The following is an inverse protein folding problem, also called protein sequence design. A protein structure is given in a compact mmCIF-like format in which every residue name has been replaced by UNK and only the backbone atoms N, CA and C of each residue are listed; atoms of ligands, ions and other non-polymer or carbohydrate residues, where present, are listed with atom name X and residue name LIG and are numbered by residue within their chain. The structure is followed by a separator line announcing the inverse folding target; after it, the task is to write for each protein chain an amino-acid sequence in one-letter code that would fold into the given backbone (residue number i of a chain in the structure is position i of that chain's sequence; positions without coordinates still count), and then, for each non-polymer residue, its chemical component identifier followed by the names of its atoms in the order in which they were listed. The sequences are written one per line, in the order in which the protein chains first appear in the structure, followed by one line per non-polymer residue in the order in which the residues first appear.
data_IF_149622379618
#
_entry.id   IF_149622379618
#
_cell.length_a   1.000
_cell.length_b   1.000
_cell.length_c   1.000
_cell.angle_alpha   90.00
_cell.angle_beta   90.00
_cell.angle_gamma   90.00
#
_symmetry.space_group_name_H-M   'P 1'
#
loop_
_entity.id
_entity.type
_entity.pdbx_description
1 polymer ?
#
# COMPACT_ATOMS: atom_id res chain seq x y z
N UNK A 1 -19.22 -34.40 10.53
CA UNK A 1 -18.20 -34.40 10.80
C UNK A 1 -17.92 -33.05 11.29
N UNK A 2 -17.97 -33.36 12.46
CA UNK A 2 -18.41 -32.06 13.75
C UNK A 2 -16.89 -32.01 14.18
N UNK A 3 -16.16 -30.81 13.79
CA UNK A 3 -14.97 -30.21 13.62
C UNK A 3 -15.10 -29.84 15.10
N UNK A 4 -13.73 -30.26 15.89
CA UNK A 4 -14.08 -29.37 17.38
C UNK A 4 -13.71 -28.40 17.52
N UNK A 5 -14.41 -27.53 18.11
CA UNK A 5 -14.27 -26.23 18.39
C UNK A 5 -12.63 -26.06 19.35
N UNK A 6 -11.95 -25.99 19.22
CA UNK A 6 -10.69 -25.42 19.32
C UNK A 6 -11.12 -24.00 20.06
N UNK A 7 -11.89 -24.17 21.41
CA UNK A 7 -11.39 -23.18 22.33
C UNK A 7 -10.23 -21.86 22.13
N UNK A 8 -10.20 -21.02 21.12
CA UNK A 8 -9.28 -19.89 21.41
C UNK A 8 -9.02 -19.43 22.93
N UNK A 9 -8.04 -20.20 23.26
CA UNK A 9 -7.69 -19.48 24.71
C UNK A 9 -7.63 -17.81 24.73
N UNK A 10 -8.53 -17.39 25.69
CA UNK A 10 -8.25 -16.01 25.47
C UNK A 10 -7.04 -15.59 26.18
N UNK A 11 -6.00 -15.02 25.19
CA UNK A 11 -4.90 -14.44 26.12
C UNK A 11 -5.39 -13.23 26.61
N UNK A 12 -5.98 -13.27 27.56
CA UNK A 12 -6.80 -12.06 28.18
C UNK A 12 -6.03 -11.97 29.50
N UNK A 13 -4.29 -11.65 29.48
CA UNK A 13 -4.14 -11.31 30.66
C UNK A 13 -2.31 -10.04 30.33
N UNK A 14 -2.00 -9.70 31.42
CA UNK A 14 -1.20 -8.73 31.34
C UNK A 14 -0.09 -8.53 29.90
N UNK A 15 0.07 -9.93 29.88
CA UNK A 15 1.05 -9.98 28.32
C UNK A 15 0.58 -9.26 26.85
N UNK A 16 -0.55 -9.10 26.85
CA UNK A 16 -1.33 -8.20 25.89
C UNK A 16 -1.34 -6.85 26.15
N UNK A 17 -1.47 -6.24 27.23
CA UNK A 17 -1.18 -4.57 27.11
C UNK A 17 0.21 -4.38 26.94
N UNK A 18 0.98 -5.31 27.45
CA UNK A 18 2.69 -5.18 27.36
C UNK A 18 3.48 -5.27 26.15
N UNK A 19 2.89 -5.87 25.21
CA UNK A 19 3.38 -6.17 23.89
C UNK A 19 2.23 -5.15 23.30
N UNK A 20 1.54 -4.39 23.52
CA UNK A 20 0.62 -3.29 22.78
C UNK A 20 1.52 -2.25 23.28
N UNK A 21 1.98 -1.91 24.18
CA UNK A 21 2.66 -0.52 25.17
C UNK A 21 4.07 -0.67 23.73
N UNK A 22 4.83 -2.02 24.00
CA UNK A 22 5.93 -2.24 23.11
C UNK A 22 6.07 -1.67 21.92
N UNK A 23 4.86 -2.14 21.14
CA UNK A 23 4.85 -1.94 19.71
C UNK A 23 4.87 -0.71 19.55
N UNK A 24 3.69 0.18 21.01
CA UNK A 24 3.34 1.92 20.14
C UNK A 24 5.25 2.19 20.82
N UNK A 25 5.94 2.09 21.60
CA UNK A 25 7.07 2.42 21.71
C UNK A 25 8.29 2.25 20.68
N UNK A 26 7.99 1.25 19.77
CA UNK A 26 9.29 0.97 18.95
C UNK A 26 8.82 1.50 17.70
N UNK A 27 7.21 1.61 17.24
CA UNK A 27 6.71 2.71 16.20
C UNK A 27 7.21 4.17 16.28
N UNK A 28 6.78 4.15 17.62
CA UNK A 28 7.35 5.90 17.87
C UNK A 28 8.84 6.13 17.90
N UNK A 29 9.75 5.26 18.18
CA UNK A 29 10.98 5.30 18.39
C UNK A 29 11.91 5.11 16.71
N UNK A 30 10.91 4.14 16.09
CA UNK A 30 11.30 4.48 14.18
C UNK A 30 11.19 5.59 13.90
N UNK A 31 9.92 6.26 13.98
CA UNK A 31 9.36 7.44 13.66
C UNK A 31 10.28 8.36 14.10
N UNK A 32 10.94 8.54 15.53
CA UNK A 32 11.75 9.77 16.00
C UNK A 32 13.14 9.85 15.30
N UNK A 33 13.48 8.42 15.19
CA UNK A 33 14.93 7.98 14.21
C UNK A 33 14.99 8.61 13.09
N UNK A 34 13.77 8.26 12.55
CA UNK A 34 14.25 8.57 10.72
C UNK A 34 13.76 9.61 10.38
N UNK A 35 12.79 10.62 11.44
CA UNK A 35 12.52 12.05 11.50
C UNK A 35 13.72 13.05 11.02
N UNK A 36 14.48 12.54 11.66
CA UNK A 36 16.03 12.86 11.28
C UNK A 36 16.77 13.12 10.15
N UNK A 37 15.99 12.31 9.42
CA UNK A 37 16.33 12.32 7.91
C UNK A 37 15.33 13.77 6.94
N UNK A 38 13.99 13.88 6.92
CA UNK A 38 13.98 14.53 6.37
C UNK A 38 14.60 16.20 7.09
N UNK A 39 14.07 16.65 8.38
CA UNK A 39 14.79 17.56 9.33
C UNK A 39 16.38 17.74 9.47
N UNK A 40 17.04 17.27 8.58
CA UNK A 40 18.45 17.07 8.55
C UNK A 40 18.93 18.54 7.03
N UNK A 41 17.48 18.50 6.44
CA UNK A 41 17.35 19.55 5.21
C UNK A 41 18.62 19.23 4.16
N UNK A 42 19.46 17.76 4.40
CA UNK A 42 20.95 17.54 3.16
C UNK A 42 20.13 17.51 1.92
N UNK A 43 18.86 17.02 1.66
CA UNK A 43 18.21 16.93 0.18
C UNK A 43 17.01 18.39 -0.19
N UNK A 44 17.12 18.45 -1.00
CA UNK A 44 16.10 19.51 -1.01
C UNK A 44 14.39 19.42 -0.68
N UNK A 45 14.44 18.44 -0.71
CA UNK A 45 13.02 18.26 -0.43
C UNK A 45 12.36 17.32 0.90
N UNK A 46 13.63 17.05 1.71
CA UNK A 46 13.54 15.85 2.32
C UNK A 46 13.56 14.54 2.36
N UNK A 47 14.14 14.24 0.90
CA UNK A 47 14.07 12.57 0.75
C UNK A 47 15.38 12.21 1.33
N UNK A 48 15.57 10.56 0.93
CA UNK A 48 16.68 10.13 1.43
C UNK A 48 17.14 10.01 -0.01
N UNK A 49 16.62 10.23 -1.19
CA UNK A 49 17.66 10.25 -2.34
C UNK A 49 16.78 11.61 -3.37
N UNK A 50 17.92 12.64 -3.85
CA UNK A 50 17.04 13.42 -4.38
C UNK A 50 16.46 12.79 -5.84
N UNK A 51 15.59 14.00 -6.51
CA UNK A 51 14.66 13.15 -7.37
C UNK A 51 13.35 12.95 -7.41
N UNK A 52 12.97 12.34 -6.49
CA UNK A 52 11.99 11.75 -5.62
C UNK A 52 10.68 13.19 -5.41
N UNK A 53 10.09 13.42 -6.07
CA UNK A 53 8.66 14.43 -5.90
C UNK A 53 7.45 13.97 -5.39
N UNK A 54 6.97 12.60 -5.28
CA UNK A 54 5.37 12.05 -5.67
C UNK A 54 4.73 13.04 -3.69
N UNK A 55 5.76 12.68 -2.85
CA UNK A 55 5.24 13.85 -1.82
C UNK A 55 4.77 15.29 -2.03
N UNK A 56 5.61 15.61 -2.75
CA UNK A 56 5.15 17.31 -2.96
C UNK A 56 4.14 17.83 -4.13
N UNK A 57 4.18 16.65 -5.33
CA UNK A 57 3.72 16.27 -6.40
C UNK A 57 1.94 16.65 -6.29
N UNK A 58 1.79 15.28 -5.56
CA UNK A 58 0.25 15.36 -4.74
C UNK A 58 -0.43 16.41 -4.06
N UNK A 59 0.09 17.18 -2.94
CA UNK A 59 -0.77 18.18 -2.92
C UNK A 59 -1.19 19.36 -4.15
N UNK A 60 0.23 19.45 -4.79
CA UNK A 60 0.19 20.39 -6.13
C UNK A 60 -1.37 19.47 -6.80
N UNK A 61 -1.14 18.16 -7.65
CA UNK A 61 -2.22 17.75 -8.23
C UNK A 61 -3.73 17.98 -7.53
N UNK A 62 -3.74 18.17 -6.20
CA UNK A 62 -5.09 18.16 -6.27
C UNK A 62 -5.40 20.00 -5.76
N UNK A 63 -4.53 20.75 -5.84
CA UNK A 63 -5.05 22.14 -6.01
C UNK A 63 -5.50 22.17 -7.67
N UNK A 64 -4.64 21.88 -8.54
CA UNK A 64 -4.92 21.42 -10.15
C UNK A 64 -6.34 21.52 -10.04
N UNK A 65 -6.96 20.24 -9.39
CA UNK A 65 -8.05 19.39 -9.28
C UNK A 65 -8.79 20.62 -8.18
N UNK A 66 -8.96 20.84 -7.33
CA UNK A 66 -9.63 21.96 -7.14
C UNK A 66 -10.17 23.11 -8.08
N UNK A 67 -9.05 23.74 -8.93
CA UNK A 67 -9.45 24.92 -9.91
C UNK A 67 -10.00 24.04 -11.27
N UNK A 68 -9.65 23.61 -11.98
CA UNK A 68 -9.70 22.34 -12.72
C UNK A 68 -11.16 21.64 -13.13
N UNK A 69 -11.28 20.73 -11.80
CA UNK A 69 -12.16 19.89 -11.60
C UNK A 69 -11.32 18.50 -11.50
N UNK A 70 -12.07 17.49 -10.92
CA UNK A 70 -11.39 16.38 -10.94
C UNK A 70 -11.75 15.52 -12.08
N UNK A 71 -12.95 15.56 -12.95
CA UNK A 71 -12.81 14.65 -14.71
C UNK A 71 -11.48 15.42 -15.35
N UNK A 72 -11.02 16.79 -14.99
CA UNK A 72 -10.17 17.34 -16.24
C UNK A 72 -8.65 16.50 -15.58
N UNK A 73 -8.44 16.29 -13.99
CA UNK A 73 -6.99 15.30 -13.69
C UNK A 73 -7.00 14.02 -14.44
N UNK A 74 -8.00 13.58 -14.85
CA UNK A 74 -7.72 12.16 -15.72
C UNK A 74 -8.01 12.34 -17.11
N UNK A 75 -8.36 13.32 -17.65
CA UNK A 75 -8.93 13.51 -18.84
C UNK A 75 -7.82 14.18 -19.67
N UNK A 76 -6.84 15.03 -18.76
CA UNK A 76 -6.26 16.20 -19.88
C UNK A 76 -4.41 16.16 -18.87
N UNK A 77 -3.39 16.40 -19.84
CA UNK A 77 -1.84 16.35 -18.69
C UNK A 77 -1.93 17.53 -18.27
N UNK A 78 -0.91 17.14 -17.17
CA UNK A 78 -0.67 18.35 -15.99
C UNK A 78 -0.47 19.58 -16.41
N UNK A 79 0.52 18.95 -17.27
CA UNK A 79 1.15 20.45 -18.09
C UNK A 79 0.17 21.34 -18.80
N UNK A 80 -1.14 20.97 -19.51
CA UNK A 80 -1.67 22.21 -19.87
C UNK A 80 -2.97 22.14 -18.56
N UNK A 81 -3.33 21.42 -17.74
CA UNK A 81 -3.84 21.94 -16.69
C UNK A 81 -3.65 23.13 -15.93
N UNK A 82 -2.36 23.04 -15.76
CA UNK A 82 -1.48 24.06 -14.63
C UNK A 82 -1.71 25.77 -15.38
N UNK A 83 -1.24 26.14 -16.88
CA UNK A 83 -0.93 27.03 -17.23
C UNK A 83 -2.20 28.10 -16.58
N UNK A 84 -1.35 28.89 -16.23
CA UNK A 84 -1.97 30.31 -15.64
C UNK A 84 -2.92 29.87 -13.80
N UNK A 85 -2.44 28.75 -13.39
CA UNK A 85 -2.82 28.57 -12.38
C UNK A 85 -1.40 28.97 -11.23
N UNK A 86 -1.46 29.82 -10.58
CA UNK A 86 -0.99 30.15 -9.53
C UNK A 86 -0.54 29.00 -7.69
N UNK A 87 0.35 27.81 -7.28
CA UNK A 87 0.46 27.32 -6.38
C UNK A 87 1.50 27.98 -5.61
N UNK A 88 1.86 28.23 -4.39
CA UNK A 88 3.29 28.77 -3.78
C UNK A 88 4.19 27.27 -4.05
N UNK A 89 3.63 26.27 -3.93
CA UNK A 89 4.47 25.26 -4.23
C UNK A 89 4.64 24.39 -5.40
N UNK A 90 4.49 25.18 -6.22
CA UNK A 90 4.07 24.02 -8.01
C UNK A 90 5.46 23.65 -7.95
N UNK A 91 5.23 22.43 -8.82
CA UNK A 91 6.51 21.51 -9.16
C UNK A 91 6.09 21.61 -10.99
N UNK A 92 7.56 21.51 -11.47
CA UNK A 92 7.66 21.48 -13.01
C UNK A 92 8.10 19.85 -13.30
N UNK A 93 7.89 19.17 -12.45
CA UNK A 93 7.91 17.76 -13.14
C UNK A 93 6.49 16.80 -13.26
N UNK A 94 6.78 15.60 -14.15
CA UNK A 94 5.41 14.85 -14.50
C UNK A 94 4.64 15.65 -15.29
N UNK A 95 4.60 16.56 -15.81
CA UNK A 95 4.20 17.22 -16.36
C UNK A 95 2.97 16.79 -18.10
N UNK A 96 3.37 15.80 -18.47
CA UNK A 96 3.21 14.98 -19.79
C UNK A 96 2.50 13.69 -19.01
N UNK A 97 1.77 13.48 -17.92
CA UNK A 97 0.97 12.08 -17.17
C UNK A 97 -0.07 12.36 -16.87
N UNK A 98 -1.27 11.79 -17.13
CA UNK A 98 -2.29 11.93 -16.37
C UNK A 98 -2.00 11.66 -14.95
N UNK A 99 -3.32 12.02 -13.81
CA UNK A 99 -3.44 12.02 -12.28
C UNK A 99 -3.93 10.48 -12.68
N UNK A 100 -2.98 9.25 -12.24
CA UNK A 100 -2.88 7.82 -12.27
C UNK A 100 -3.66 6.89 -10.68
N UNK A 101 -4.08 7.90 -9.81
CA UNK A 101 -4.71 7.46 -8.52
C UNK A 101 -6.14 7.39 -8.56
N UNK A 102 -6.69 6.96 -7.84
CA UNK A 102 -8.09 6.96 -7.34
C UNK A 102 -7.97 8.10 -6.60
N UNK A 103 -9.77 8.52 -6.68
CA UNK A 103 -10.05 9.88 -6.43
C UNK A 103 -9.79 10.39 -4.84
N UNK A 104 -10.16 9.14 -3.88
CA UNK A 104 -9.53 9.30 -2.35
C UNK A 104 -8.15 9.63 -2.22
N UNK A 105 -7.06 9.42 -3.02
CA UNK A 105 -5.50 10.15 -2.73
C UNK A 105 -5.63 11.94 -2.57
N UNK A 106 -7.01 12.24 -3.15
CA UNK A 106 -6.82 13.84 -3.65
C UNK A 106 -7.62 14.12 -2.37
N UNK A 107 -8.13 13.37 -1.49
CA UNK A 107 -8.93 13.83 -0.19
C UNK A 107 -7.34 13.58 0.77
N UNK A 108 -6.95 12.55 0.72
CA UNK A 108 -5.59 12.14 1.52
C UNK A 108 -4.67 13.27 1.40
N UNK A 109 -4.23 14.22 1.01
CA UNK A 109 -3.46 15.41 0.10
C UNK A 109 -4.28 16.51 0.47
N UNK A 110 -5.20 16.84 0.23
CA UNK A 110 -6.01 18.09 0.87
C UNK A 110 -5.14 18.86 1.72
N UNK A 111 -5.43 18.37 3.02
CA UNK A 111 -4.96 19.06 3.73
C UNK A 111 -3.68 19.79 3.60
N UNK A 112 -2.56 18.92 3.54
CA UNK A 112 -0.88 19.24 2.54
C UNK A 112 -1.32 20.87 1.69
N UNK A 113 -2.30 20.12 0.45
CA UNK A 113 -1.86 21.47 -0.17
C UNK A 113 -2.79 22.79 0.32
N UNK A 114 -3.33 22.31 1.57
CA UNK A 114 -4.36 23.91 2.00
C UNK A 114 -2.93 24.46 2.31
N UNK A 115 -2.18 23.74 3.50
CA UNK A 115 -0.76 23.89 4.09
C UNK A 115 0.11 24.80 3.22
N UNK A 116 0.14 23.73 1.89
CA UNK A 116 1.02 24.55 1.18
C UNK A 116 0.66 25.92 -0.09
N UNK A 117 -0.28 26.48 0.26
CA UNK A 117 -0.97 27.12 -0.18
C UNK A 117 -0.98 28.98 0.55
N UNK A 118 -1.31 28.01 1.53
CA UNK A 118 -1.51 29.81 2.92
C UNK A 118 -0.47 29.11 3.25
N UNK A 119 -0.15 28.91 4.17
CA UNK A 119 1.18 29.19 4.88
C UNK A 119 2.80 29.46 4.57
N UNK A 120 3.12 30.14 4.76
CA UNK A 120 3.92 30.81 4.06
C UNK A 120 5.52 29.93 4.46
N UNK A 121 5.75 29.58 3.53
CA UNK A 121 7.17 28.23 3.72
C UNK A 121 8.08 28.38 2.45
N UNK A 122 9.31 27.96 2.78
CA UNK A 122 10.36 27.49 1.52
C UNK A 122 9.47 26.53 1.25
N UNK A 123 10.17 26.04 -0.26
CA UNK A 123 10.12 24.47 -0.97
C UNK A 123 10.49 23.57 0.00
N UNK A 124 11.79 24.18 0.26
CA UNK A 124 12.37 22.86 0.94
C UNK A 124 11.06 22.69 2.58
N UNK A 125 10.94 23.66 2.98
CA UNK A 125 10.09 23.33 4.58
C UNK A 125 9.12 22.23 4.07
N UNK A 126 8.18 23.22 3.03
CA UNK A 126 7.20 21.96 2.29
C UNK A 126 7.39 20.47 2.31
N UNK A 127 8.50 20.49 1.37
CA UNK A 127 9.37 19.00 0.74
C UNK A 127 9.04 18.29 2.51
N UNK A 128 9.63 19.08 3.49
CA UNK A 128 10.16 18.23 4.70
C UNK A 128 9.08 17.89 5.20
N UNK A 129 8.10 18.67 5.67
CA UNK A 129 6.27 18.83 6.86
C UNK A 129 5.43 17.40 5.39
N UNK A 130 5.80 17.51 4.27
CA UNK A 130 5.27 16.27 3.37
C UNK A 130 5.45 14.81 3.48
N UNK A 131 7.09 14.74 3.64
CA UNK A 131 7.73 13.79 3.64
C UNK A 131 7.37 13.55 5.52
N UNK A 132 7.51 13.77 6.19
CA UNK A 132 7.18 13.38 7.93
C UNK A 132 5.56 13.26 7.66
N UNK A 133 4.62 13.68 6.86
CA UNK A 133 3.08 13.29 6.75
C UNK A 133 3.39 11.73 6.31
N UNK A 134 3.40 12.05 5.01
CA UNK A 134 4.06 10.22 4.77
C UNK A 134 4.88 9.05 5.77
N UNK A 135 5.85 9.93 6.20
CA UNK A 135 6.62 9.01 7.57
C UNK A 135 5.79 8.61 8.32
N UNK A 136 4.71 9.79 8.89
CA UNK A 136 3.84 9.40 9.86
C UNK A 136 2.90 7.83 9.40
N UNK A 137 2.03 8.08 8.12
CA UNK A 137 1.26 7.29 7.52
C UNK A 137 1.94 5.66 7.58
N UNK A 138 3.27 5.73 7.35
CA UNK A 138 3.98 4.67 7.28
C UNK A 138 3.99 3.54 8.31
N UNK A 139 4.38 4.58 9.57
CA UNK A 139 4.35 4.11 11.12
C UNK A 139 3.11 3.83 11.64
N UNK A 140 2.12 4.30 11.08
CA UNK A 140 0.44 3.96 11.24
C UNK A 140 0.37 2.22 10.82
N UNK A 141 0.55 2.35 9.53
CA UNK A 141 0.61 1.02 8.76
C UNK A 141 1.57 -0.37 9.25
N UNK A 142 2.61 0.04 9.94
CA UNK A 142 3.80 -0.70 10.72
C UNK A 142 3.04 -0.85 11.73
N UNK A 143 2.51 -0.17 12.98
CA UNK A 143 2.00 -0.39 13.86
C UNK A 143 0.84 -1.51 13.77
N UNK A 144 -0.14 -1.15 12.97
CA UNK A 144 -1.10 -2.47 12.31
C UNK A 144 -0.57 -3.75 11.85
N UNK A 145 0.60 -3.81 11.07
CA UNK A 145 1.09 -4.84 10.60
C UNK A 145 1.75 -5.31 12.09
N UNK A 146 2.28 -4.77 12.86
CA UNK A 146 2.42 -5.56 14.37
C UNK A 146 1.32 -6.09 15.06
N UNK A 147 0.47 -5.20 14.94
CA UNK A 147 -0.64 -5.40 16.25
C UNK A 147 -1.27 -6.73 15.28
N UNK A 148 -1.21 -6.44 13.80
CA UNK A 148 -2.15 -7.98 13.24
C UNK A 148 -1.69 -9.13 13.42
N UNK A 149 0.08 -9.30 13.27
CA UNK A 149 1.16 -10.33 13.65
C UNK A 149 1.02 -10.72 14.46
N UNK A 150 0.95 -9.84 15.77
CA UNK A 150 0.87 -10.43 17.35
C UNK A 150 -0.48 -11.24 17.17
N UNK A 151 -1.86 -11.30 16.96
CA UNK A 151 -2.47 -11.90 16.95
C UNK A 151 -2.68 -13.39 16.56
N UNK A 152 -1.73 -13.05 15.33
CA UNK A 152 -1.90 -14.40 13.93
C UNK A 152 -1.48 -15.40 14.79
N UNK A 153 -1.38 -16.74 14.11
CA UNK A 153 -0.47 -18.00 14.64
C UNK A 153 1.30 -17.55 14.18
N UNK A 154 1.80 -18.41 15.43
CA UNK A 154 3.21 -18.47 15.48
C UNK A 154 4.12 -18.55 14.01
N UNK A 155 5.50 -18.05 14.29
CA UNK A 155 6.37 -18.79 12.53
C UNK A 155 6.72 -17.66 11.85
N UNK A 156 7.24 -17.38 11.60
CA UNK A 156 7.95 -16.58 10.47
C UNK A 156 7.74 -15.10 10.44
N UNK A 157 6.55 -14.36 11.64
CA UNK A 157 6.11 -13.40 11.74
C UNK A 157 7.42 -12.35 11.76
N UNK A 158 8.12 -12.60 12.66
CA UNK A 158 9.33 -11.72 12.62
C UNK A 158 9.61 -10.95 11.24
N UNK A 159 10.31 -11.96 10.28
CA UNK A 159 10.71 -11.78 8.77
C UNK A 159 9.59 -10.96 7.85
N UNK A 160 8.20 -11.23 8.51
CA UNK A 160 7.04 -10.53 7.70
C UNK A 160 7.27 -8.80 8.50
N UNK A 161 7.72 -8.86 9.50
CA UNK A 161 7.33 -7.69 10.33
C UNK A 161 8.73 -6.89 9.42
N UNK A 162 10.01 -7.44 9.49
CA UNK A 162 11.32 -6.73 9.11
C UNK A 162 10.81 -6.45 7.89
N UNK A 163 10.42 -7.32 6.59
CA UNK A 163 10.29 -6.99 5.24
C UNK A 163 9.43 -5.82 4.99
N UNK A 164 8.27 -5.62 5.92
CA UNK A 164 7.36 -4.88 6.25
C UNK A 164 7.98 -3.43 6.70
N UNK A 165 8.76 -3.45 7.97
CA UNK A 165 9.08 -2.14 8.06
C UNK A 165 10.36 -1.80 6.74
N UNK A 166 11.59 -2.60 6.12
CA UNK A 166 12.31 -1.91 5.25
C UNK A 166 11.86 -1.57 3.60
N UNK A 167 10.38 -2.17 3.24
CA UNK A 167 9.78 -1.45 2.55
C UNK A 167 8.89 -0.03 2.82
N UNK A 168 8.23 -0.54 4.14
CA UNK A 168 7.35 1.03 4.28
C UNK A 168 8.26 2.15 4.45
N UNK A 169 9.26 1.63 5.34
CA UNK A 169 10.27 3.43 5.43
C UNK A 169 10.87 3.43 3.93
N UNK A 170 11.79 2.42 3.68
CA UNK A 170 12.06 3.16 2.30
C UNK A 170 11.25 4.26 1.15
N UNK A 171 10.14 3.42 1.24
CA UNK A 171 9.02 4.43 0.26
C UNK A 171 8.61 5.34 0.97
N UNK A 172 8.22 5.35 2.14
CA UNK A 172 7.89 6.89 2.72
C UNK A 172 9.06 7.59 2.68
N UNK A 173 10.59 7.65 2.92
CA UNK A 173 11.50 8.66 2.88
C UNK A 173 11.69 8.53 1.34
N UNK A 174 11.21 8.02 0.60
CA UNK A 174 11.66 8.38 -0.72
C UNK A 174 10.02 9.60 -1.49
N UNK A 175 9.48 9.35 -0.59
CA UNK A 175 8.24 10.06 -1.07
C UNK A 175 6.92 9.48 -1.86
N UNK A 176 6.64 8.69 -1.04
CA UNK A 176 5.91 7.25 -1.76
C UNK A 176 4.86 7.03 -0.70
N UNK A 177 3.35 7.34 -0.79
CA UNK A 177 2.35 7.37 0.44
C UNK A 177 2.06 6.08 0.34
N UNK A 178 2.52 4.89 -0.07
CA UNK A 178 2.29 3.65 0.34
C UNK A 178 1.30 3.06 1.74
N UNK A 179 1.98 3.55 2.58
CA UNK A 179 1.82 3.61 4.05
C UNK A 179 -0.02 3.84 4.05
N UNK A 180 -0.08 4.87 3.39
CA UNK A 180 -1.84 4.85 3.68
C UNK A 180 -2.64 4.55 2.88
N UNK A 181 -2.26 3.64 2.36
CA UNK A 181 -3.42 2.09 1.62
C UNK A 181 -3.47 0.60 2.26
N UNK A 182 -1.48 0.78 2.30
CA UNK A 182 -1.14 -0.59 3.15
C UNK A 182 -2.17 -1.15 4.47
N UNK A 183 -1.95 0.68 5.32
CA UNK A 183 -2.73 0.28 6.52
C UNK A 183 -4.24 0.31 6.05
N UNK A 184 -5.05 0.51 5.58
CA UNK A 184 -6.27 -0.33 5.10
C UNK A 184 -6.24 -1.37 4.89
N UNK A 185 -5.64 -1.50 3.67
CA UNK A 185 -5.32 -3.31 3.41
C UNK A 185 -5.14 -4.64 4.79
N UNK A 186 -4.19 -3.70 6.17
CA UNK A 186 -3.98 -4.74 7.26
C UNK A 186 -5.50 -5.01 8.10
N UNK A 187 -5.96 -3.45 8.35
CA UNK A 187 -7.56 -3.30 9.22
C UNK A 187 -7.90 -4.02 8.10
N UNK A 188 -8.38 -4.21 6.86
CA UNK A 188 -9.58 -5.54 6.22
C UNK A 188 -8.51 -6.75 6.78
N UNK A 189 -8.01 -7.54 6.45
CA UNK A 189 -7.39 -8.52 7.54
C UNK A 189 -7.07 -8.58 8.76
N UNK A 190 -7.04 -8.02 9.50
CA UNK A 190 -7.34 -7.79 10.94
C UNK A 190 -8.98 -7.88 10.93
N UNK A 191 -9.74 -7.23 10.32
CA UNK A 191 -11.55 -7.45 10.67
C UNK A 191 -11.88 -8.42 10.09
N UNK A 192 -10.82 -9.34 9.03
CA UNK A 192 -11.37 -10.89 8.89
C UNK A 192 -11.32 -11.58 9.95
N UNK A 193 -10.00 -11.62 10.41
CA UNK A 193 -8.99 -12.50 11.78
C UNK A 193 -10.34 -12.61 12.52
N UNK A 194 -10.63 -11.10 12.72
CA UNK A 194 -11.84 -11.13 14.03
C UNK A 194 -13.70 -11.37 13.94
N UNK A 195 -13.67 -12.03 12.47
CA UNK A 195 -14.86 -12.44 11.85
C UNK A 195 -16.09 -11.22 12.28
N UNK A 196 -15.53 -9.83 11.24
CA UNK A 196 -16.28 -8.54 10.59
C UNK A 196 -16.36 -8.15 9.72
N UNK A 197 -16.73 -9.12 8.54
CA UNK A 197 -16.76 -9.40 7.21
C UNK A 197 -16.94 -7.44 6.51
N UNK A 198 -17.77 -6.76 7.00
CA UNK A 198 -18.96 -5.56 7.08
C UNK A 198 -17.74 -4.72 7.26
N UNK A 199 -16.60 -4.77 8.28
CA UNK A 199 -16.09 -3.89 8.52
C UNK A 199 -14.81 -3.92 7.47
N UNK A 200 -14.76 -5.23 7.28
CA UNK A 200 -13.17 -5.73 6.51
C UNK A 200 -13.32 -5.56 5.05
N UNK A 201 -14.59 -5.43 3.96
CA UNK A 201 -15.44 -4.75 3.31
C UNK A 201 -15.12 -3.30 3.38
N UNK A 202 -15.54 -2.29 4.33
CA UNK A 202 -15.17 -0.83 4.55
C UNK A 202 -13.65 -0.29 3.87
N UNK A 203 -12.86 -1.55 4.62
CA UNK A 203 -11.44 -1.10 4.40
C UNK A 203 -10.88 -1.32 2.90
N UNK A 204 -11.45 -2.72 2.57
CA UNK A 204 -11.08 -2.50 1.25
C UNK A 204 -11.73 -1.59 0.27
N UNK A 205 -12.67 -1.10 0.96
CA UNK A 205 -12.81 0.05 -0.18
C UNK A 205 -12.57 1.35 0.01
N UNK A 206 -11.78 1.50 1.28
CA UNK A 206 -10.77 2.59 2.00
C UNK A 206 -9.66 3.03 0.83
N UNK A 207 -8.88 1.29 0.84
CA UNK A 207 -7.83 1.32 0.33
C UNK A 207 -7.94 1.33 -0.86
N UNK A 208 -8.56 1.00 -2.60
CA UNK A 208 -9.33 0.78 -3.13
C UNK A 208 -9.47 2.73 -3.69
N UNK A 209 -9.77 2.77 -3.02
CA UNK A 209 -9.99 5.09 -3.35
C UNK A 209 -8.75 5.28 -3.20
N UNK A 210 -7.74 5.12 -2.16
CA UNK A 210 -6.31 5.39 -2.02
C UNK A 210 -5.18 4.87 -3.05
N UNK A 211 -5.43 3.65 -3.58
CA UNK A 211 -4.68 3.01 -4.65
C UNK A 211 -5.10 1.92 -5.49
N UNK A 212 -4.62 2.10 -6.55
CA UNK A 212 -4.94 0.94 -7.45
C UNK A 212 -4.10 -0.70 -7.45
N UNK A 213 -3.31 -0.50 -6.79
CA UNK A 213 -2.58 -1.54 -6.35
C UNK A 213 -3.10 -2.31 -4.84
N UNK A 214 -4.44 -1.78 -4.92
CA UNK A 214 -5.25 -2.27 -3.55
C UNK A 214 -6.01 -3.50 -4.47
N UNK A 215 -5.67 -3.79 -5.71
CA UNK A 215 -6.26 -4.98 -6.41
C UNK A 215 -5.81 -5.96 -5.54
N UNK A 216 -4.62 -6.39 -5.15
CA UNK A 216 -4.07 -7.35 -4.45
C UNK A 216 -5.46 -8.23 -3.21
N UNK A 217 -6.28 -7.17 -2.81
CA UNK A 217 -7.22 -7.15 -1.93
C UNK A 217 -8.53 -8.04 -2.34
N UNK A 218 -8.66 -7.89 -3.67
CA UNK A 218 -9.56 -8.76 -4.44
C UNK A 218 -10.27 -9.93 -3.78
N UNK A 219 -9.23 -10.87 -3.56
CA UNK A 219 -9.25 -12.20 -2.89
C UNK A 219 -10.13 -11.98 -1.00
N UNK A 220 -9.53 -10.72 -0.58
CA UNK A 220 -9.89 -10.44 1.17
C UNK A 220 -11.54 -9.79 0.71
N UNK A 221 -11.84 -8.95 -0.50
CA UNK A 221 -13.32 -8.67 -0.55
C UNK A 221 -13.82 -9.94 -1.38
N UNK A 222 -13.40 -10.89 -1.53
CA UNK A 222 -14.67 -11.70 -2.23
C UNK A 222 -14.99 -12.50 -0.62
N UNK A 223 -13.99 -13.08 -0.27
CA UNK A 223 -14.53 -13.98 1.48
C UNK A 223 -14.79 -12.81 2.05
N UNK A 224 -14.89 -11.72 2.56
CA UNK A 224 -15.57 -10.54 3.11
C UNK A 224 -16.79 -10.40 2.87
N UNK A 225 -17.10 -10.53 1.82
CA UNK A 225 -18.47 -10.41 0.90
C UNK A 225 -19.22 -11.40 0.88
N UNK A 226 -18.72 -12.66 0.71
CA UNK A 226 -19.23 -14.24 0.94
C UNK A 226 -19.70 -14.48 2.58
N UNK A 227 -18.62 -14.24 3.49
CA UNK A 227 -19.07 -13.72 4.95
C UNK A 227 -19.98 -13.25 5.25
N UNK A 228 -20.45 -11.88 4.54
CA UNK A 228 -20.98 -10.84 5.05
C UNK A 228 -22.57 -11.39 4.84
N UNK A 229 -22.83 -12.27 3.61
CA UNK A 229 -24.16 -12.65 3.65
C UNK A 229 -24.23 -14.15 3.17
N UNK A 230 -23.32 -14.82 3.76
CA UNK A 230 -23.79 -16.36 4.03
C UNK A 230 -24.75 -16.70 4.82
N UNK A 231 -25.70 -17.31 4.41
CA UNK A 231 -26.73 -17.85 5.75
C UNK A 231 -28.09 -16.33 6.47
N UNK A 232 -28.08 -15.56 5.71
CA UNK A 232 -28.51 -14.44 6.00
C UNK A 232 -29.59 -14.27 4.84
N UNK A 233 -30.76 -13.88 5.18
CA UNK A 233 -31.92 -13.71 3.85
C UNK A 233 -31.38 -12.06 3.33
N UNK A 234 -32.13 -11.97 2.08
CA UNK A 234 -31.71 -10.87 1.26
C UNK A 234 -32.01 -9.63 2.29
N UNK A 235 -32.89 -9.87 3.07
CA UNK A 235 -33.43 -8.06 4.33
C UNK A 235 -32.39 -8.10 5.09
N UNK A 236 -31.78 -9.03 5.29
CA UNK A 236 -30.97 -8.87 6.59
C UNK A 236 -29.00 -8.43 5.74
N UNK A 237 -29.18 -8.17 4.79
CA UNK A 237 -27.91 -7.85 4.06
C UNK A 237 -27.56 -6.65 4.74
N UNK A 238 -25.87 -6.23 4.72
CA UNK A 238 -25.58 -5.27 5.50
C UNK A 238 -26.00 -3.99 4.06
N UNK A 239 -27.10 -3.94 3.27
CA UNK A 239 -27.14 -3.06 2.09
C UNK A 239 -26.07 -1.95 2.34
N UNK A 240 -26.42 -0.76 3.26
CA UNK A 240 -25.49 0.49 3.22
C UNK A 240 -24.08 -0.12 2.68
N UNK A 241 -23.28 -0.78 3.21
CA UNK A 241 -22.32 -1.26 2.99
C UNK A 241 -21.56 -1.79 1.70
N UNK A 242 -23.03 -2.67 1.05
CA UNK A 242 -22.62 -3.13 -0.16
C UNK A 242 -22.86 -2.09 -1.21
N UNK A 243 -23.78 -1.12 -1.02
CA UNK A 243 -24.05 0.11 -1.99
C UNK A 243 -22.92 1.19 -1.69
N UNK A 244 -22.20 1.13 -0.76
CA UNK A 244 -20.86 1.95 -0.26
C UNK A 244 -19.85 1.30 -1.17
N UNK A 245 -19.96 0.46 -1.20
CA UNK A 245 -18.46 -0.41 -2.02
C UNK A 245 -18.71 -0.25 -3.32
N UNK A 246 -19.76 -0.82 -3.79
CA UNK A 246 -20.44 -0.57 -5.11
C UNK A 246 -19.91 0.48 -6.12
N UNK A 247 -20.62 1.30 -5.21
CA UNK A 247 -20.08 2.85 -5.01
C UNK A 247 -18.91 3.17 -5.70
N UNK A 248 -17.81 2.56 -4.49
CA UNK A 248 -16.67 3.12 -4.92
C UNK A 248 -15.94 2.58 -5.89
N UNK A 249 -16.70 1.13 -6.12
CA UNK A 249 -16.20 0.37 -7.41
C UNK A 249 -16.37 0.95 -8.43
N UNK A 250 -17.47 1.77 -8.79
CA UNK A 250 -17.87 2.41 -9.94
C UNK A 250 -16.99 3.98 -10.44
N UNK A 251 -16.77 4.22 -8.87
CA UNK A 251 -15.80 5.63 -8.90
C UNK A 251 -14.53 5.01 -9.68
N UNK A 252 -13.59 4.17 -8.93
CA UNK A 252 -12.64 4.14 -9.49
C UNK A 252 -12.50 3.42 -10.74
N UNK A 253 -13.34 3.16 -10.79
CA UNK A 253 -13.67 2.14 -12.41
C UNK A 253 -13.37 3.56 -13.25
N UNK A 254 -14.87 4.44 -13.40
CA UNK A 254 -15.20 5.54 -14.21
C UNK A 254 -13.62 6.34 -14.28
N UNK A 255 -12.99 6.44 -13.11
CA UNK A 255 -11.50 7.71 -12.92
C UNK A 255 -10.74 6.84 -13.94
N UNK A 256 -10.66 5.74 -14.01
CA UNK A 256 -9.81 4.79 -14.89
C UNK A 256 -9.97 4.83 -16.09
N UNK A 257 -11.39 4.76 -16.40
CA UNK A 257 -11.76 5.32 -18.17
C UNK A 257 -11.70 6.12 -18.48
N UNK A 258 -11.91 7.62 -17.54
CA UNK A 258 -11.57 8.94 -18.03
C UNK A 258 -10.15 9.10 -18.38
N UNK A 259 -9.21 7.97 -17.80
CA UNK A 259 -7.90 8.17 -18.13
C UNK A 259 -7.15 7.46 -19.05
N UNK A 260 -7.68 6.21 -19.40
CA UNK A 260 -7.46 5.29 -20.40
C UNK A 260 -6.97 6.13 -21.86
N UNK A 261 -8.01 6.91 -22.31
CA UNK A 261 -7.50 7.15 -23.93
C UNK A 261 -6.23 8.29 -23.48
N UNK A 262 -6.11 9.19 -22.59
CA UNK A 262 -4.44 9.83 -22.53
C UNK A 262 -3.51 8.63 -22.24
N UNK A 263 -3.42 7.74 -21.16
CA UNK A 263 -2.62 6.90 -21.00
C UNK A 263 -2.19 5.89 -22.30
N UNK A 264 -2.83 6.10 -23.11
CA UNK A 264 -3.13 4.66 -24.07
C UNK A 264 -2.14 6.00 -24.88
N UNK A 265 -2.14 7.19 -25.26
CA UNK A 265 -0.97 8.47 -25.79
C UNK A 265 -0.07 8.81 -25.45
N UNK A 266 0.52 8.30 -24.42
CA UNK A 266 1.79 9.00 -23.50
C UNK A 266 2.67 8.35 -23.15
N UNK A 267 2.88 6.62 -23.78
CA UNK A 267 3.58 5.63 -23.62
C UNK A 267 3.73 5.55 -21.65
N UNK A 268 3.45 6.84 -21.31
CA UNK A 268 2.54 5.83 -20.13
C UNK A 268 2.08 3.92 -20.36
N UNK A 269 1.64 4.02 -21.00
CA UNK A 269 1.55 2.63 -21.35
C UNK A 269 2.84 1.72 -20.87
N UNK A 270 2.38 1.22 -19.83
CA UNK A 270 3.71 0.33 -19.03
C UNK A 270 4.48 -0.54 -20.15
N UNK A 271 5.34 -0.38 -20.01
CA UNK A 271 6.19 -1.44 -20.43
C UNK A 271 6.13 -2.77 -19.85
N UNK A 272 5.12 -3.53 -19.95
CA UNK A 272 4.87 -4.95 -19.27
C UNK A 272 6.42 -5.66 -19.39
N UNK A 273 6.80 -6.45 -18.69
CA UNK A 273 8.03 -7.61 -18.43
C UNK A 273 7.32 -8.77 -19.69
N UNK A 274 5.70 -8.80 -19.59
CA UNK A 274 5.60 -9.65 -21.04
C UNK A 274 6.39 -9.69 -22.59
N UNK A 275 6.96 -8.39 -22.67
CA UNK A 275 8.46 -8.49 -23.91
C UNK A 275 9.97 -8.95 -23.19
N UNK A 276 9.91 -9.62 -22.10
CA UNK A 276 10.90 -10.23 -21.99
C UNK A 276 11.01 -11.73 -21.29
N UNK A 277 11.03 -12.91 -21.94
CA UNK A 277 10.63 -13.99 -22.20
C UNK A 277 11.07 -15.03 -20.71
N UNK A 278 12.52 -14.21 -20.96
CA UNK A 278 13.26 -14.91 -19.25
C UNK A 278 13.12 -14.65 -17.87
N UNK A 279 12.34 -13.26 -18.12
CA UNK A 279 12.15 -12.27 -16.70
C UNK A 279 10.27 -12.86 -16.41
N UNK A 280 9.44 -13.42 -17.62
CA UNK A 280 8.15 -14.14 -17.31
C UNK A 280 8.65 -15.43 -17.20
N UNK A 281 8.90 -16.10 -17.36
CA UNK A 281 9.28 -17.50 -17.09
C UNK A 281 9.72 -17.50 -15.26
N UNK A 282 11.12 -16.52 -15.02
CA UNK A 282 10.92 -16.60 -14.06
C UNK A 282 9.57 -16.08 -12.81
N UNK A 283 9.24 -15.38 -13.13
CA UNK A 283 8.12 -14.29 -12.46
C UNK A 283 7.11 -15.52 -12.23
N UNK A 284 6.69 -16.34 -13.41
CA UNK A 284 6.13 -17.50 -13.15
C UNK A 284 6.13 -18.79 -12.50
N UNK A 285 7.15 -19.06 -12.31
CA UNK A 285 8.29 -20.54 -12.03
C UNK A 285 7.78 -19.62 -10.68
N UNK A 286 8.42 -18.70 -10.13
CA UNK A 286 8.84 -18.15 -8.38
C UNK A 286 7.10 -18.41 -8.09
N UNK A 287 6.23 -17.72 -8.94
CA UNK A 287 4.70 -17.83 -8.57
C UNK A 287 4.13 -18.86 -8.26
N UNK A 288 4.37 -19.76 -9.38
CA UNK A 288 3.99 -21.15 -9.37
C UNK A 288 4.16 -21.76 -7.98
N UNK A 289 5.36 -21.69 -7.55
CA UNK A 289 5.98 -22.32 -6.04
C UNK A 289 5.54 -21.88 -5.18
N UNK A 290 4.81 -20.18 -5.41
CA UNK A 290 5.12 -19.65 -4.08
C UNK A 290 3.06 -20.32 -3.92
N UNK A 291 2.05 -20.18 -4.95
CA UNK A 291 1.01 -20.93 -4.74
C UNK A 291 1.21 -21.97 -4.45
N UNK A 292 1.39 -22.84 -4.64
CA UNK A 292 1.62 -24.31 -4.53
C UNK A 292 2.17 -24.49 -3.03
N UNK A 293 2.97 -23.84 -2.33
CA UNK A 293 3.56 -23.42 -0.73
C UNK A 293 1.88 -23.23 -0.53
N UNK A 294 1.92 -21.79 -0.53
CA UNK A 294 0.42 -21.30 0.27
C UNK A 294 -0.64 -22.00 0.18
N UNK A 295 -1.08 -23.31 -1.16
CA UNK A 295 -2.26 -23.89 -1.34
C UNK A 295 -2.02 -25.16 0.19
N UNK A 296 -1.28 -25.52 -0.29
CA UNK A 296 -1.16 -26.67 0.89
C UNK A 296 -0.77 -26.21 1.89
N UNK A 297 0.07 -25.35 2.74
CA UNK A 297 0.42 -24.85 3.66
C UNK A 297 -0.45 -23.50 4.68
N UNK A 298 -1.15 -22.72 4.09
CA UNK A 298 -2.04 -21.71 4.23
C UNK A 298 -3.56 -21.83 3.66
N UNK A 299 -3.88 -22.79 2.09
CA UNK A 299 -4.89 -22.25 1.78
C UNK A 299 -5.53 -21.44 0.73
N UNK A 300 -6.52 -21.91 0.01
CA UNK A 300 -6.62 -21.26 -0.77
C UNK A 300 -6.75 -19.65 -0.95
N UNK A 301 -7.32 -19.07 0.25
CA UNK A 301 -7.03 -17.53 0.23
C UNK A 301 -6.08 -16.75 0.35
N UNK A 302 -4.94 -17.77 0.76
CA UNK A 302 -3.43 -16.89 0.92
C UNK A 302 -2.91 -17.54 -0.95
N UNK A 303 -3.15 -18.35 -1.66
CA UNK A 303 -2.91 -18.77 -2.91
C UNK A 303 -3.32 -17.99 -3.89
N UNK A 304 -4.82 -17.56 -3.77
CA UNK A 304 -5.18 -16.45 -4.42
C UNK A 304 -4.81 -15.26 -4.39
N UNK A 305 -4.57 -14.46 -3.01
CA UNK A 305 -3.39 -13.68 -3.38
C UNK A 305 -2.28 -13.25 -3.56
N UNK A 306 -1.44 -14.43 -3.61
CA UNK A 306 -0.41 -15.00 -4.32
C UNK A 306 -0.36 -14.82 -5.89
N UNK A 307 -1.27 -15.36 -6.74
CA UNK A 307 -2.12 -15.02 -7.55
C UNK A 307 -2.38 -13.80 -8.47
N UNK A 308 -2.95 -12.80 -7.37
CA UNK A 308 -3.22 -11.58 -7.85
C UNK A 308 -2.10 -10.73 -7.32
N UNK A 309 -1.28 -11.33 -6.66
CA UNK A 309 0.15 -10.16 -6.81
C UNK A 309 1.13 -10.57 -7.49
N UNK A 310 1.15 -11.98 -8.36
CA UNK A 310 1.40 -12.13 -9.62
C UNK A 310 0.57 -11.42 -10.90
N UNK A 311 -0.55 -11.03 -11.03
CA UNK A 311 -0.77 -10.58 -11.78
C UNK A 311 -0.04 -8.57 -12.35
N UNK A 312 -0.20 -8.49 -10.95
CA UNK A 312 0.04 -7.52 -10.43
C UNK A 312 1.61 -7.03 -11.34
N UNK A 313 2.72 -7.86 -10.33
CA UNK A 313 3.89 -8.20 -11.36
C UNK A 313 3.85 -8.52 -12.74
N UNK A 314 2.94 -8.66 -13.43
CA UNK A 314 2.54 -8.37 -15.30
C UNK A 314 2.43 -7.10 -15.72
N UNK A 315 1.93 -6.38 -14.67
CA UNK A 315 0.63 -4.93 -15.11
C UNK A 315 1.18 -3.98 -14.77
N UNK A 316 2.18 -3.77 -13.94
CA UNK A 316 3.20 -3.13 -12.88
C UNK A 316 4.71 -2.58 -12.70
N UNK A 317 5.27 -2.97 -14.04
CA UNK A 317 6.45 -3.35 -14.32
C UNK A 317 7.29 -2.46 -14.45
N UNK A 318 7.37 -1.44 -14.89
CA UNK A 318 8.38 -0.04 -15.33
C UNK A 318 8.24 1.45 -14.95
N UNK A 319 7.00 1.79 -14.29
CA UNK A 319 6.88 3.33 -13.98
C UNK A 319 6.99 3.78 -12.55
N UNK A 320 6.92 1.94 -11.40
CA UNK A 320 6.35 2.26 -10.31
C UNK A 320 6.92 1.52 -9.19
N UNK A 321 7.89 2.02 -8.50
CA UNK A 321 9.27 1.22 -8.32
C UNK A 321 8.98 0.87 -6.99
N UNK A 322 7.77 -0.30 -7.12
CA UNK A 322 8.11 -0.95 -5.58
C UNK A 322 6.67 -1.80 -5.52
N UNK A 323 7.14 -3.18 -4.79
CA UNK A 323 6.19 -4.11 -4.76
C UNK A 323 5.45 -4.19 -3.52
N UNK A 324 4.85 -2.86 -2.82
CA UNK A 324 4.15 -2.53 -1.50
C UNK A 324 3.40 -3.57 -1.26
N UNK A 325 2.16 -3.99 -2.54
CA UNK A 325 0.84 -4.64 -2.66
C UNK A 325 1.59 -5.96 -2.12
N UNK A 326 2.84 -6.64 -2.26
CA UNK A 326 3.08 -7.65 -2.08
C UNK A 326 3.31 -7.91 -0.38
N UNK A 327 3.55 -7.00 0.37
CA UNK A 327 3.42 -7.15 2.14
C UNK A 327 1.95 -7.57 2.58
N UNK A 328 1.11 -7.64 1.53
CA UNK A 328 0.04 -7.97 1.92
C UNK A 328 -0.37 -9.54 1.99
N UNK A 329 0.29 -10.18 1.55
CA UNK A 329 0.34 -11.31 0.89
C UNK A 329 0.69 -12.51 2.23
N UNK A 330 2.10 -12.38 2.38
CA UNK A 330 2.46 -12.88 3.86
C UNK A 330 1.31 -12.83 5.09
N UNK A 331 1.28 -11.59 5.16
CA UNK A 331 0.22 -10.86 6.52
C UNK A 331 -1.28 -11.57 6.05
N UNK A 332 -1.42 -12.25 4.98
CA UNK A 332 -2.58 -13.18 4.77
C UNK A 332 -2.83 -14.51 5.98
N UNK A 333 -1.65 -15.04 5.71
CA UNK A 333 -1.12 -16.54 6.23
C UNK A 333 -1.82 -16.35 8.11
N UNK A 334 -2.76 -17.18 7.92
CA UNK A 334 -3.44 -17.52 9.69
C UNK A 334 -4.03 -16.41 9.61
N UNK A 335 -4.89 -15.79 8.76
CA UNK A 335 -6.24 -14.47 9.06
C UNK A 335 -7.65 -15.58 9.16
N UNK A 336 -7.61 -16.53 8.00
CA UNK A 336 -9.12 -17.17 8.27
C UNK A 336 -9.16 -18.45 8.80
N UNK A 337 -7.97 -19.26 9.23
CA UNK A 337 -7.40 -20.70 9.54
C UNK A 337 -6.23 -20.42 9.88
N UNK A 338 -5.99 -21.44 10.84
CA UNK A 338 -4.22 -21.86 11.35
C UNK A 338 -3.65 -22.64 9.73
N UNK A 339 -2.26 -22.19 9.73
CA UNK A 339 -1.43 -22.26 8.24
C UNK A 339 -1.23 -23.61 9.13
N UNK A 340 -0.97 -24.69 8.69
CA UNK A 340 -0.28 -26.19 8.49
C UNK A 340 1.06 -25.66 8.99
N UNK A 341 1.89 -25.02 8.01
CA UNK A 341 3.48 -24.72 8.23
C UNK A 341 3.64 -23.13 8.09
N UNK A 342 3.36 -22.45 9.35
CA UNK A 342 2.99 -21.01 9.27
C UNK A 342 4.57 -20.35 8.90
N UNK A 343 5.31 -21.09 9.63
CA UNK A 343 6.86 -20.10 9.30
C UNK A 343 7.35 -20.53 7.40
N UNK A 344 7.37 -21.91 7.08
CA UNK A 344 7.93 -21.91 6.04
C UNK A 344 7.05 -20.93 4.98
N UNK A 345 5.49 -20.89 5.02
CA UNK A 345 4.81 -20.29 4.23
C UNK A 345 5.18 -18.81 4.20
N UNK A 346 5.49 -18.51 5.34
CA UNK A 346 5.49 -16.62 6.05
C UNK A 346 7.13 -16.02 4.83
N UNK A 347 7.93 -17.59 5.30
CA UNK A 347 9.26 -17.49 5.11
C UNK A 347 9.57 -17.25 3.33
N UNK A 348 8.80 -18.69 2.56
CA UNK A 348 8.78 -18.45 1.05
C UNK A 348 7.83 -17.50 0.78
N UNK A 349 6.74 -16.91 1.20
CA UNK A 349 6.37 -15.43 0.73
C UNK A 349 7.10 -14.47 0.84
N UNK A 350 7.72 -13.78 1.59
CA UNK A 350 8.87 -13.18 1.85
C UNK A 350 9.85 -13.44 1.07
N UNK A 351 10.24 -14.28 0.80
CA UNK A 351 11.22 -14.83 -0.33
C UNK A 351 10.68 -14.56 -1.98
N UNK A 352 9.70 -15.06 -1.87
CA UNK A 352 9.24 -14.71 -3.54
C UNK A 352 8.99 -13.24 -3.26
N UNK A 353 8.11 -12.19 -2.44
CA UNK A 353 7.96 -11.16 -2.42
C UNK A 353 9.32 -10.45 -2.72
N UNK A 354 10.33 -10.14 -2.14
CA UNK A 354 11.23 -9.87 -2.16
C UNK A 354 12.56 -10.14 -3.75
N UNK A 355 11.96 -11.34 -3.90
CA UNK A 355 12.78 -11.76 -5.71
C UNK A 355 11.57 -11.11 -6.65
N UNK A 356 10.31 -10.80 -6.46
CA UNK A 356 9.62 -10.04 -7.23
C UNK A 356 10.16 -8.47 -7.17
N UNK A 357 10.78 -7.98 -6.27
CA UNK A 357 10.91 -6.69 -6.02
C UNK A 357 11.82 -6.17 -6.92
N UNK A 358 12.95 -7.39 -6.72
CA UNK A 358 14.43 -7.39 -7.38
C UNK A 358 14.14 -7.37 -8.99
N UNK A 359 13.01 -8.89 -9.57
CA UNK A 359 13.10 -9.06 -10.94
C UNK A 359 12.28 -8.07 -11.85
N UNK A 360 11.29 -7.50 -11.08
CA UNK A 360 10.04 -6.96 -11.85
C UNK A 360 10.44 -5.44 -11.53
N UNK A 361 10.51 -5.27 -10.16
CA UNK A 361 10.40 -3.47 -10.24
C UNK A 361 11.57 -3.00 -9.82
N UNK A 362 12.79 -3.82 -10.12
CA UNK A 362 14.55 -3.85 -10.31
C UNK A 362 14.68 -2.83 -9.25
N UNK A 363 13.86 -3.16 -7.68
CA UNK A 363 14.07 -2.55 -6.62
C UNK A 363 14.89 -3.44 -5.44
N UNK A 364 15.25 -3.15 -4.31
CA UNK A 364 15.46 -4.04 -2.93
C UNK A 364 15.08 -3.53 -1.77
N UNK A 365 14.38 -4.66 -1.10
CA UNK A 365 14.19 -3.88 0.55
C UNK A 365 15.26 -3.86 1.20
N UNK A 366 16.62 -4.27 0.89
CA UNK A 366 17.99 -3.91 1.59
C UNK A 366 18.28 -2.38 1.32
N UNK A 367 17.74 -1.73 0.06
CA UNK A 367 18.02 -0.68 -0.61
C UNK A 367 18.13 0.29 0.64
N UNK A 368 17.15 0.36 1.26
CA UNK A 368 16.87 0.95 2.31
C UNK A 368 18.50 1.67 3.23
N UNK A 369 19.10 0.47 3.71
CA UNK A 369 20.48 0.79 4.34
C UNK A 369 21.55 0.96 3.02
N UNK A 370 21.58 1.36 1.78
CA UNK A 370 22.05 1.63 0.62
C UNK A 370 21.99 2.82 0.65
N UNK A 371 20.63 3.43 0.67
CA UNK A 371 19.98 4.79 0.64
C UNK A 371 20.40 5.62 1.98
N UNK A 372 20.11 4.96 3.18
CA UNK A 372 20.98 5.97 3.80
C UNK A 372 22.33 5.71 4.34
N UNK A 373 23.42 5.08 3.91
CA UNK A 373 24.45 4.85 3.82
C UNK A 373 25.09 5.81 3.21
N UNK A 374 24.33 6.12 1.66
CA UNK A 374 23.93 7.26 0.57
C UNK A 374 23.78 8.82 1.86
N UNK A 375 22.94 9.01 1.75
CA UNK A 375 22.51 9.74 2.93
C UNK A 375 23.81 10.54 4.27
N UNK A 376 24.00 9.41 4.54
CA UNK A 376 24.91 9.72 5.26
C UNK A 376 26.10 10.45 4.84
N UNK A 377 26.93 9.93 3.81
CA UNK A 377 27.94 10.45 3.35
C UNK A 377 27.48 12.15 2.81
N UNK A 378 26.24 12.76 2.66
CA UNK A 378 26.14 13.50 2.63
C UNK A 378 25.92 14.72 3.64
N UNK A 379 25.75 14.37 5.06
CA UNK A 379 25.86 15.09 5.62
C UNK A 379 27.19 15.00 6.29
#
# INVERSE_FOLDING_TARGET
MDTPLLLRAPWTGLFARHATTMWRALTLLSLALLAAIPLSGVTPLGTLQPGYTDHVRHPYVVWVGMNRGVEALYTTSLGELREGLAYRQALDHWLDVPYVYPPGTLVLFLPLTLVGQWVPMSPQAFGQVCLLYLLFCAHVALYAVLRLLDGLPAGGRWAVGALCWLVLMRLALNGQYDGAWIVCGVLALGALAKERPVTALRWVALAALLHYRALILVAVGVVALTQAVRGRTVREWPWATLLGVAAVGVVCVRTFLWMAPLAARTDAATPSILGEPRTVALVLGLSVTAVVLAWRGAGGFVAASVGLGTVLAFIDTRHWWHASALLLVPLAVGVLRPARWPTAVRLGLVVWAGLLEVVVWHGSPLWLFRDINRFLRMV
#
